data_IF_494193194891
#
_entry.id   IF_494193194891
#
_cell.length_a   1.000
_cell.length_b   1.000
_cell.length_c   1.000
_cell.angle_alpha   90.00
_cell.angle_beta   90.00
_cell.angle_gamma   90.00
#
_symmetry.space_group_name_H-M   'P 1'
#
loop_
_entity.id
_entity.type
_entity.pdbx_description
1 polymer ?
#
# COMPACT_ATOMS: atom_id res chain seq x y z
N UNK A 1 -5.22 14.83 -4.41
CA UNK A 1 -4.68 14.92 -5.66
C UNK A 1 -3.80 16.23 -5.73
N UNK A 2 -4.85 17.49 -6.24
CA UNK A 2 -4.26 18.41 -6.96
C UNK A 2 -3.56 19.56 -5.48
N UNK A 3 -3.78 19.25 -4.24
CA UNK A 3 -3.46 19.76 -3.21
C UNK A 3 -2.31 19.28 -2.97
N UNK A 4 -1.36 18.07 -2.81
CA UNK A 4 -0.44 17.03 -3.01
C UNK A 4 0.61 17.73 -4.17
N UNK A 5 -0.35 18.08 -4.90
CA UNK A 5 0.91 18.38 -6.26
C UNK A 5 1.72 20.27 -6.07
N UNK A 6 0.59 20.81 -5.47
CA UNK A 6 0.89 22.16 -5.11
C UNK A 6 1.51 22.10 -3.86
N UNK A 7 1.63 21.21 -2.85
CA UNK A 7 2.48 21.29 -1.55
C UNK A 7 3.74 20.50 -2.09
N UNK A 8 4.27 19.53 -3.05
CA UNK A 8 5.04 19.23 -3.14
C UNK A 8 6.17 20.19 -4.21
N UNK A 9 5.41 21.11 -4.67
CA UNK A 9 5.90 22.03 -5.29
C UNK A 9 6.74 23.03 -4.45
N UNK A 10 5.78 23.39 -3.66
CA UNK A 10 5.92 23.86 -2.22
C UNK A 10 7.52 24.12 -1.26
N UNK A 11 7.64 22.64 -0.99
CA UNK A 11 8.49 21.97 -0.53
C UNK A 11 9.70 21.87 -1.22
N UNK A 12 9.66 21.67 -2.54
CA UNK A 12 10.89 21.42 -3.47
C UNK A 12 11.67 23.02 -3.42
N UNK A 13 10.29 23.96 -3.14
CA UNK A 13 10.95 25.54 -3.29
C UNK A 13 12.03 25.45 -2.45
N UNK A 14 11.30 25.42 -1.12
CA UNK A 14 11.93 25.66 0.43
C UNK A 14 13.28 24.54 0.85
N UNK A 15 13.08 23.39 0.01
CA UNK A 15 14.45 22.42 0.04
C UNK A 15 15.29 23.12 -0.98
N UNK A 16 15.35 23.74 -1.78
CA UNK A 16 16.50 24.22 -3.26
C UNK A 16 16.79 25.38 -2.18
N UNK A 17 16.18 25.86 -1.26
CA UNK A 17 16.60 27.35 -1.16
C UNK A 17 17.17 27.27 0.24
N UNK A 18 16.91 26.46 1.30
CA UNK A 18 17.01 26.31 2.44
C UNK A 18 17.83 24.81 3.25
N UNK A 19 17.97 24.41 2.01
CA UNK A 19 18.82 22.83 2.46
C UNK A 19 19.28 22.22 0.86
N UNK A 20 20.10 22.95 0.17
CA UNK A 20 20.94 22.40 -0.53
C UNK A 20 21.92 21.28 -0.35
N UNK A 21 22.00 20.35 -1.06
CA UNK A 21 23.12 19.60 -0.85
C UNK A 21 24.19 19.27 -1.96
N UNK A 22 25.50 19.87 -1.84
CA UNK A 22 26.13 20.51 -2.86
C UNK A 22 27.23 19.02 -3.11
N UNK A 23 27.50 18.33 -1.72
CA UNK A 23 28.15 16.81 -1.49
C UNK A 23 27.45 15.96 -2.06
N UNK A 24 26.05 15.78 -2.03
CA UNK A 24 25.59 14.56 -2.80
C UNK A 24 25.63 15.00 -4.10
N UNK A 25 25.38 16.36 -4.36
CA UNK A 25 25.15 16.57 -5.89
C UNK A 25 26.15 16.39 -6.47
N UNK A 26 27.59 16.32 -6.07
CA UNK A 26 29.11 16.27 -6.82
C UNK A 26 29.29 14.30 -7.60
N UNK A 27 28.23 13.05 -6.56
CA UNK A 27 28.45 12.29 -7.08
C UNK A 27 27.07 11.67 -8.10
N UNK A 28 26.09 12.96 -7.88
CA UNK A 28 24.51 12.78 -8.75
C UNK A 28 25.57 12.99 -10.11
N UNK A 29 24.85 12.21 -11.16
CA UNK A 29 24.75 12.73 -12.84
C UNK A 29 24.22 14.01 -13.45
N UNK A 30 24.97 14.69 -13.72
CA UNK A 30 24.09 15.92 -14.80
C UNK A 30 24.37 17.34 -13.81
N UNK A 31 24.16 16.64 -12.33
CA UNK A 31 24.56 18.05 -11.18
C UNK A 31 25.85 18.91 -11.79
N UNK A 32 27.06 18.19 -11.73
CA UNK A 32 28.07 19.20 -12.45
C UNK A 32 27.86 19.79 -13.42
N UNK A 33 27.51 18.68 -14.54
CA UNK A 33 27.42 19.55 -15.86
C UNK A 33 26.53 20.52 -15.96
N UNK A 34 25.28 20.97 -15.27
CA UNK A 34 24.51 21.99 -15.48
C UNK A 34 24.87 22.38 -13.87
N UNK A 35 25.50 22.76 -13.46
CA UNK A 35 25.81 23.16 -12.11
C UNK A 35 24.66 23.51 -11.28
N UNK A 36 24.24 22.79 -11.16
CA UNK A 36 22.88 22.51 -10.16
C UNK A 36 22.60 21.46 -8.91
N UNK A 37 22.62 21.73 -7.94
CA UNK A 37 22.39 21.23 -7.01
C UNK A 37 21.03 19.84 -7.36
N UNK A 38 20.96 18.37 -6.65
CA UNK A 38 20.47 17.52 -7.20
C UNK A 38 18.99 18.26 -6.66
N UNK A 39 18.78 19.34 -5.30
CA UNK A 39 17.55 19.32 -4.61
C UNK A 39 17.13 20.81 -5.46
N UNK A 40 17.34 21.02 -6.63
CA UNK A 40 17.10 21.95 -7.65
C UNK A 40 16.99 21.47 -8.91
N UNK A 41 16.58 20.19 -9.36
CA UNK A 41 16.90 19.55 -10.34
C UNK A 41 17.99 19.19 -11.22
N UNK A 42 19.23 19.23 -10.55
CA UNK A 42 20.49 19.16 -11.32
C UNK A 42 20.68 17.51 -11.87
N UNK A 43 20.23 16.59 -11.15
CA UNK A 43 20.41 15.64 -12.20
C UNK A 43 19.68 15.09 -13.35
N UNK A 44 20.29 14.14 -14.11
CA UNK A 44 19.86 13.60 -15.05
C UNK A 44 18.52 13.25 -15.01
N UNK A 45 18.33 12.30 -14.14
CA UNK A 45 16.99 11.74 -13.63
C UNK A 45 16.18 12.53 -12.57
N UNK A 46 15.69 12.94 -12.80
CA UNK A 46 14.69 13.85 -11.76
C UNK A 46 13.15 13.45 -11.67
N UNK A 47 12.74 12.97 -10.54
CA UNK A 47 11.53 12.45 -10.38
C UNK A 47 10.66 13.37 -9.64
N UNK A 48 11.27 14.39 -8.70
CA UNK A 48 10.69 15.20 -7.68
C UNK A 48 10.40 14.62 -6.34
N UNK A 49 9.12 15.56 -5.83
CA UNK A 49 8.74 14.89 -4.53
C UNK A 49 7.45 13.66 -4.57
N UNK A 50 7.73 12.95 -3.85
CA UNK A 50 6.34 11.78 -4.20
C UNK A 50 5.56 12.08 -2.81
N UNK A 51 4.57 11.14 -3.81
CA UNK A 51 2.66 11.28 -2.93
C UNK A 51 2.91 9.83 -2.32
N UNK A 52 2.31 9.82 -1.27
CA UNK A 52 2.33 8.16 -0.67
C UNK A 52 0.89 7.54 -0.31
N UNK A 53 0.44 6.66 -0.79
CA UNK A 53 -1.12 6.33 -0.66
C UNK A 53 -0.93 4.94 0.53
N UNK A 54 -1.58 5.30 1.56
CA UNK A 54 -1.87 4.14 2.64
C UNK A 54 -3.24 3.59 2.09
N UNK A 55 -3.26 2.45 2.76
CA UNK A 55 -4.75 1.96 2.40
C UNK A 55 -5.36 1.52 1.34
N UNK A 56 -4.52 0.90 0.32
CA UNK A 56 -5.09 0.52 -1.34
C UNK A 56 -6.07 -0.46 -1.29
N UNK A 57 -5.44 -1.43 -0.35
CA UNK A 57 -6.68 -2.79 -0.03
C UNK A 57 -7.88 -2.45 0.54
N UNK A 58 -7.60 -1.49 1.40
CA UNK A 58 -8.86 -0.95 2.28
C UNK A 58 -9.65 -0.09 0.92
N UNK A 59 -9.46 0.67 0.28
CA UNK A 59 -10.06 0.95 -0.62
C UNK A 59 -10.73 0.15 -1.36
N UNK A 60 -9.92 -0.32 -1.87
CA UNK A 60 -10.44 -1.08 -3.28
C UNK A 60 -11.49 -2.63 -2.87
N UNK A 61 -11.69 -2.99 -1.19
CA UNK A 61 -12.45 -3.54 -0.91
C UNK A 61 -13.66 -2.92 -0.67
N UNK A 62 -13.39 -1.88 0.23
CA UNK A 62 -14.63 -1.32 0.44
C UNK A 62 -15.40 -0.90 -0.63
N UNK A 63 -14.44 -0.16 -1.65
CA UNK A 63 -15.56 0.14 -2.96
C UNK A 63 -16.12 -1.30 -3.93
N UNK A 64 -15.47 -2.16 -3.67
CA UNK A 64 -16.24 -3.98 -3.76
C UNK A 64 -18.04 -3.94 -2.95
N UNK A 65 -17.07 -3.95 -1.90
CA UNK A 65 -18.47 -3.87 -0.66
C UNK A 65 -19.73 -2.62 -1.08
N UNK A 66 -19.32 -1.69 -1.66
CA UNK A 66 -20.20 -0.94 -1.53
C UNK A 66 -20.85 -1.41 -3.06
N UNK A 67 -20.24 -1.47 -4.14
CA UNK A 67 -20.88 -2.01 -5.64
C UNK A 67 -21.71 -3.07 -5.34
N UNK A 68 -21.24 -3.77 -4.66
CA UNK A 68 -21.71 -5.42 -4.99
C UNK A 68 -23.01 -5.50 -3.93
N UNK A 69 -23.08 -4.66 -2.33
CA UNK A 69 -24.33 -4.86 -1.75
C UNK A 69 -24.89 -4.01 -1.44
N UNK A 70 -24.79 -2.67 -2.59
CA UNK A 70 -25.66 -1.32 -2.46
C UNK A 70 -26.27 -1.23 -3.85
N UNK A 71 -25.75 -1.33 -4.94
CA UNK A 71 -26.02 -1.27 -6.17
C UNK A 71 -26.24 -2.05 -7.14
N UNK A 72 -25.53 -3.35 -7.00
CA UNK A 72 -25.69 -5.08 -7.51
C UNK A 72 -26.87 -5.48 -6.99
N UNK A 73 -26.32 -5.86 -5.46
CA UNK A 73 -27.49 -7.23 -5.14
C UNK A 73 -28.68 -6.41 -4.39
N UNK A 74 -28.44 -5.15 -4.56
CA UNK A 74 -29.11 -4.17 -3.78
C UNK A 74 -29.88 -4.65 -2.25
N UNK A 75 -29.26 -5.23 -1.54
CA UNK A 75 -28.92 -5.80 0.04
C UNK A 75 -29.41 -4.52 1.31
N UNK A 76 -28.60 -3.20 0.56
CA UNK A 76 -29.09 -2.39 1.52
C UNK A 76 -28.18 -1.05 1.06
N UNK A 77 -29.12 -0.34 1.75
CA UNK A 77 -29.36 1.25 0.71
C UNK A 77 -27.91 2.22 0.97
N UNK A 78 -27.71 2.90 0.60
CA UNK A 78 -26.37 3.59 0.71
C UNK A 78 -26.49 4.14 2.24
N UNK A 79 -27.76 5.15 2.56
CA UNK A 79 -28.16 5.38 3.71
C UNK A 79 -27.77 4.20 4.75
N UNK A 80 -28.37 3.04 4.91
CA UNK A 80 -28.18 2.48 5.70
C UNK A 80 -26.68 1.72 6.00
N UNK A 81 -25.84 1.42 4.84
CA UNK A 81 -25.04 1.42 5.19
C UNK A 81 -23.80 2.80 5.80
N UNK A 82 -24.18 3.51 5.54
CA UNK A 82 -23.90 5.09 6.56
C UNK A 82 -23.49 4.67 8.08
N UNK A 83 -24.90 4.68 8.12
CA UNK A 83 -25.68 4.14 9.59
C UNK A 83 -25.42 3.57 10.14
N UNK A 84 -24.78 2.45 9.66
CA UNK A 84 -23.98 1.22 10.23
C UNK A 84 -22.40 1.87 10.35
N UNK A 85 -21.48 2.63 9.67
CA UNK A 85 -19.79 2.82 9.55
C UNK A 85 -20.23 4.01 10.62
N UNK A 86 -20.80 4.79 10.87
CA UNK A 86 -21.37 5.65 11.84
C UNK A 86 -21.56 4.81 13.07
N UNK A 87 -22.07 3.95 13.46
CA UNK A 87 -22.42 3.50 14.68
C UNK A 87 -21.01 2.37 14.99
N UNK A 88 -19.59 2.31 13.94
CA UNK A 88 -18.49 1.49 14.24
C UNK A 88 -19.18 -0.12 14.25
N UNK A 89 -20.29 -0.42 13.00
CA UNK A 89 -20.96 -2.05 12.83
C UNK A 89 -21.64 -2.09 14.49
N UNK A 90 -21.26 -1.26 15.58
CA UNK A 90 -22.42 -1.55 16.61
C UNK A 90 -23.41 -1.70 16.44
N UNK A 91 -24.83 -2.88 16.96
CA UNK A 91 -25.52 -3.02 16.89
C UNK A 91 -26.07 -3.86 14.91
N UNK A 92 -25.21 -3.53 14.09
CA UNK A 92 -25.24 -3.97 12.19
C UNK A 92 -24.28 -5.61 12.16
N UNK A 93 -24.15 -6.35 13.21
CA UNK A 93 -23.10 -6.96 12.67
C UNK A 93 -23.64 -7.88 11.36
N UNK A 94 -24.42 -7.95 10.98
CA UNK A 94 -24.88 -8.68 9.54
C UNK A 94 -24.28 -7.88 8.52
N UNK A 95 -24.40 -6.20 8.90
CA UNK A 95 -24.20 -5.68 7.54
C UNK A 95 -22.56 -5.61 7.34
N UNK A 96 -21.64 -5.61 8.91
CA UNK A 96 -20.41 -5.86 8.66
C UNK A 96 -19.92 -7.36 8.51
N UNK A 97 -20.80 -8.39 8.70
CA UNK A 97 -20.47 -10.23 8.01
C UNK A 97 -20.19 -9.75 6.70
N UNK A 98 -21.34 -9.11 6.14
CA UNK A 98 -21.48 -9.07 4.41
C UNK A 98 -20.46 -7.94 3.78
N UNK A 99 -20.21 -6.94 4.06
CA UNK A 99 -18.91 -6.26 4.04
C UNK A 99 -17.58 -7.06 3.99
N UNK A 100 -17.27 -7.69 5.09
CA UNK A 100 -16.21 -8.38 5.35
C UNK A 100 -16.71 -10.05 4.12
N UNK A 101 -17.07 -10.38 3.73
CA UNK A 101 -17.44 -11.46 3.32
C UNK A 101 -17.44 -11.14 1.31
N UNK A 102 -17.99 -9.36 0.84
CA UNK A 102 -17.07 -9.08 -0.25
C UNK A 102 -16.02 -9.49 -0.47
N UNK A 103 -16.15 -8.98 -2.06
CA UNK A 103 -14.66 -9.34 -3.18
C UNK A 103 -13.15 -8.70 -2.25
N UNK A 104 -12.58 -9.12 -1.84
CA UNK A 104 -10.96 -8.54 -1.17
C UNK A 104 -10.16 -8.48 -2.35
N UNK A 105 -9.15 -7.56 -2.49
CA UNK A 105 -8.19 -7.55 -3.53
C UNK A 105 -6.73 -8.45 -2.48
N UNK A 106 -6.06 -8.88 -3.24
CA UNK A 106 -5.51 -10.07 -3.31
C UNK A 106 -5.55 -11.35 -3.12
N UNK A 107 -6.51 -11.95 -3.56
CA UNK A 107 -7.19 -12.82 -3.66
C UNK A 107 -7.23 -13.28 -5.04
N UNK A 108 -6.40 -12.97 -5.92
CA UNK A 108 -6.55 -13.07 -7.44
C UNK A 108 -8.20 -13.24 -7.99
N UNK A 109 -8.98 -11.66 -7.42
CA UNK A 109 -10.29 -11.41 -7.91
C UNK A 109 -10.24 -10.09 -8.21
N UNK A 110 -10.75 -10.35 -9.72
CA UNK A 110 -10.66 -9.27 -11.00
C UNK A 110 -11.51 -7.93 -10.22
N UNK A 111 -12.22 -8.48 -9.15
CA UNK A 111 -13.32 -7.43 -9.23
C UNK A 111 -12.96 -6.39 -8.08
N UNK A 112 -12.03 -6.60 -7.08
CA UNK A 112 -11.66 -5.83 -6.60
C UNK A 112 -10.00 -5.70 -6.79
N UNK A 113 -9.40 -6.50 -7.40
CA UNK A 113 -8.08 -5.89 -7.87
C UNK A 113 -8.13 -5.34 -9.04
N UNK A 114 -9.03 -5.17 -9.93
CA UNK A 114 -9.52 -3.97 -10.86
C UNK A 114 -9.52 -2.83 -10.48
N UNK A 115 -10.21 -2.13 -9.09
CA UNK A 115 -10.27 -1.26 -8.03
C UNK A 115 -9.12 -1.11 -7.75
N UNK A 116 -8.39 -1.64 -7.10
CA UNK A 116 -7.17 -1.01 -7.19
C UNK A 116 -6.42 -0.80 -7.98
N UNK A 117 -6.15 -1.44 -9.19
CA UNK A 117 -5.87 -0.56 -10.57
C UNK A 117 -6.59 0.95 -10.54
N UNK A 118 -7.41 0.89 -11.12
CA UNK A 118 -8.32 1.79 -11.48
C UNK A 118 -7.62 3.07 -10.68
N UNK A 119 -7.83 2.74 -9.12
CA UNK A 119 -7.37 4.32 -8.82
C UNK A 119 -5.55 4.27 -8.92
N UNK A 120 -4.68 3.28 -8.97
CA UNK A 120 -4.02 4.07 -9.43
C UNK A 120 -3.54 4.21 -10.31
N UNK A 121 -4.07 4.48 -11.54
CA UNK A 121 -4.22 4.43 -13.01
C UNK A 121 -4.74 6.12 -12.76
N UNK A 122 -5.66 6.23 -12.27
CA UNK A 122 -6.35 7.58 -12.10
C UNK A 122 -5.82 8.48 -11.33
N UNK A 123 -5.04 7.99 -10.25
CA UNK A 123 -3.92 9.29 -9.65
C UNK A 123 -2.67 9.29 -10.22
N UNK A 124 -2.08 8.43 -11.42
CA UNK A 124 -1.30 8.67 -12.32
C UNK A 124 -1.12 9.63 -13.38
N UNK A 125 -2.84 9.90 -14.16
CA UNK A 125 -3.18 10.27 -14.86
C UNK A 125 -3.34 11.96 -14.22
N UNK A 126 -3.81 11.82 -13.43
CA UNK A 126 -4.24 13.36 -12.61
C UNK A 126 -3.12 14.13 -12.03
N UNK A 127 -2.13 13.19 -11.39
CA UNK A 127 -0.86 13.98 -10.70
C UNK A 127 -0.32 14.33 -12.15
N UNK A 128 0.15 14.03 -13.63
CA UNK A 128 0.75 14.24 -14.67
C UNK A 128 -0.13 15.21 -15.07
N UNK A 129 -0.97 16.00 -15.02
CA UNK A 129 -2.11 17.21 -15.24
C UNK A 129 -1.70 17.94 -14.70
N UNK A 130 -0.98 18.03 -13.60
CA UNK A 130 -0.47 19.38 -12.98
C UNK A 130 0.78 19.50 -13.25
N UNK A 131 1.26 20.60 -13.14
CA UNK A 131 2.64 21.02 -13.65
C UNK A 131 3.87 20.65 -12.16
N UNK A 132 5.10 20.21 -12.66
CA UNK A 132 5.84 20.38 -11.52
C UNK A 132 6.98 21.08 -11.82
N UNK A 133 7.88 21.66 -10.53
CA UNK A 133 8.71 22.56 -10.99
C UNK A 133 9.89 21.99 -11.92
N UNK A 134 10.75 21.03 -11.60
CA UNK A 134 11.56 19.91 -12.31
C UNK A 134 11.49 18.78 -13.42
N UNK A 135 10.47 18.04 -12.74
CA UNK A 135 9.90 16.35 -13.93
C UNK A 135 8.53 16.49 -13.73
N UNK A 136 7.73 15.63 -13.02
CA UNK A 136 6.80 15.46 -12.53
C UNK A 136 6.39 15.01 -11.17
N UNK A 137 5.44 14.94 -10.96
CA UNK A 137 4.96 14.61 -9.51
C UNK A 137 5.22 13.14 -9.39
N UNK A 138 5.59 11.92 -9.13
CA UNK A 138 5.58 10.79 -8.52
C UNK A 138 4.75 10.05 -7.22
N UNK A 139 4.16 9.28 -7.50
CA UNK A 139 3.63 8.15 -5.94
C UNK A 139 3.77 6.83 -6.21
N UNK A 140 3.73 6.39 -4.96
CA UNK A 140 3.63 4.80 -4.67
C UNK A 140 2.93 4.41 -3.34
N UNK A 141 3.09 3.48 -3.16
CA UNK A 141 2.51 2.91 -1.68
C UNK A 141 2.52 2.15 -1.22
N UNK A 142 4.39 2.67 -0.95
CA UNK A 142 5.30 2.10 0.71
C UNK A 142 4.47 3.01 1.69
N UNK A 143 3.74 2.37 2.70
CA UNK A 143 3.22 3.53 3.59
C UNK A 143 3.89 3.12 4.67
N UNK A 144 5.41 3.06 4.96
CA UNK A 144 6.07 3.54 6.02
C UNK A 144 5.69 3.80 7.81
N UNK A 145 4.68 2.52 7.39
CA UNK A 145 4.24 2.17 8.72
C UNK A 145 2.97 3.33 9.12
N UNK A 146 2.59 4.27 8.12
CA UNK A 146 1.25 5.72 8.13
C UNK A 146 0.51 4.95 8.19
N UNK A 147 0.28 4.09 7.71
CA UNK A 147 -1.38 2.84 7.64
C UNK A 147 -1.67 2.82 9.26
N UNK A 148 -1.06 2.68 10.31
CA UNK A 148 -1.59 2.56 11.62
C UNK A 148 -1.82 3.98 11.70
N UNK A 149 -1.06 5.04 11.93
CA UNK A 149 -1.69 6.30 12.59
C UNK A 149 -2.36 6.41 11.50
N UNK A 150 -2.54 7.07 10.58
CA UNK A 150 -3.96 7.11 9.96
C UNK A 150 -4.94 6.13 9.70
N UNK A 151 -4.94 4.93 10.17
CA UNK A 151 -5.99 4.08 10.07
C UNK A 151 -6.85 4.36 11.77
N UNK A 152 -5.92 4.66 12.78
CA UNK A 152 -6.59 5.33 14.11
C UNK A 152 -7.26 6.66 14.07
N UNK A 153 -7.30 7.18 12.97
CA UNK A 153 -7.81 8.43 12.96
C UNK A 153 -9.18 8.40 11.82
N UNK A 154 -9.61 7.69 11.11
CA UNK A 154 -9.81 6.84 10.05
C UNK A 154 -11.60 6.08 11.45
N UNK A 155 -12.46 6.61 10.75
CA UNK A 155 -13.97 5.38 10.98
C UNK A 155 -13.98 4.44 10.60
N UNK A 156 -15.23 3.40 11.00
CA UNK A 156 -15.30 2.32 10.59
C UNK A 156 -15.34 2.31 8.64
N UNK A 157 -15.26 1.46 7.75
CA UNK A 157 -14.79 1.56 6.34
C UNK A 157 -15.86 0.27 5.84
N UNK A 158 -16.39 0.41 4.83
CA UNK A 158 -16.86 -0.48 3.86
C UNK A 158 -16.27 -1.98 4.05
N UNK A 159 -15.08 -1.98 3.94
CA UNK A 159 -14.62 -3.36 3.56
C UNK A 159 -14.94 -4.13 5.07
N UNK A 160 -15.29 -3.78 6.25
CA UNK A 160 -15.92 -4.28 7.27
C UNK A 160 -14.68 -4.03 8.69
N UNK A 161 -13.53 -3.28 8.39
CA UNK A 161 -12.99 -2.54 8.84
C UNK A 161 -13.74 -1.84 10.17
N UNK A 162 -13.02 -1.80 11.39
CA UNK A 162 -13.44 -0.44 12.71
C UNK A 162 -12.67 0.44 13.03
N UNK A 163 -13.32 1.36 13.42
CA UNK A 163 -12.85 2.70 13.29
C UNK A 163 -11.26 2.55 14.68
N UNK A 164 -10.79 3.02 14.14
CA UNK A 164 -9.59 2.87 14.57
C UNK A 164 -8.37 2.11 14.38
N UNK A 165 -9.09 0.85 13.56
CA UNK A 165 -7.65 0.24 12.91
C UNK A 165 -6.99 0.39 11.84
N UNK A 166 -5.75 -0.23 11.94
CA UNK A 166 -5.03 0.47 10.64
C UNK A 166 -5.58 -0.12 9.50
N UNK A 167 -5.26 0.63 8.60
CA UNK A 167 -5.35 0.73 7.52
C UNK A 167 -4.66 -0.18 6.44
N UNK A 168 -4.94 -0.83 5.53
CA UNK A 168 -4.23 -1.65 4.43
C UNK A 168 -2.08 -1.29 3.79
N UNK A 169 -1.43 -2.14 4.59
CA UNK A 169 -0.06 -1.63 4.35
C UNK A 169 0.38 -1.95 3.02
N UNK A 170 0.73 -0.29 2.62
CA UNK A 170 1.46 -0.25 1.09
C UNK A 170 0.45 -1.08 0.02
N UNK A 171 0.67 -2.35 -0.49
CA UNK A 171 0.13 -2.95 -1.70
C UNK A 171 0.03 -4.36 -0.85
N UNK A 172 0.12 -4.57 0.10
CA UNK A 172 -0.66 -6.02 0.53
C UNK A 172 -1.99 -5.59 0.74
N UNK A 173 -2.52 -7.19 0.82
CA UNK A 173 -4.15 -7.44 1.54
C UNK A 173 -4.38 -6.88 2.64
N UNK A 174 -5.68 -6.22 2.89
CA UNK A 174 -6.17 -5.74 4.38
C UNK A 174 -5.92 -7.17 5.03
N UNK A 175 -5.37 -6.92 5.78
CA UNK A 175 -5.00 -7.76 7.25
C UNK A 175 -5.91 -9.19 7.76
N UNK A 176 -5.36 -10.10 6.92
CA UNK A 176 -6.49 -11.45 7.63
C UNK A 176 -7.20 -11.87 6.28
N UNK A 177 -7.28 -11.03 4.97
CA UNK A 177 -8.11 -11.14 3.98
C UNK A 177 -7.36 -11.65 3.19
N UNK A 178 -6.00 -12.38 3.39
CA UNK A 178 -5.47 -12.44 2.11
C UNK A 178 -5.36 -14.60 2.33
N UNK A 179 -6.34 -14.84 1.83
CA UNK A 179 -7.34 -16.19 2.37
C UNK A 179 -6.54 -17.23 1.21
N UNK A 180 -5.87 -17.27 0.24
CA UNK A 180 -5.74 -17.63 -1.10
C UNK A 180 -4.28 -17.71 -1.23
N UNK A 181 -3.86 -17.29 -0.04
CA UNK A 181 -1.98 -17.20 -0.29
C UNK A 181 -1.22 -16.39 -1.09
N UNK A 182 0.12 -16.73 -0.92
CA UNK A 182 1.01 -15.90 -1.78
C UNK A 182 1.07 -15.51 -3.16
N UNK A 183 0.83 -16.65 -3.52
CA UNK A 183 0.51 -16.76 -5.32
C UNK A 183 -0.65 -15.64 -5.86
N UNK A 184 -1.50 -15.84 -4.96
CA UNK A 184 -2.63 -15.12 -5.03
C UNK A 184 -2.35 -13.55 -5.47
N UNK A 185 -1.63 -12.90 -3.79
CA UNK A 185 -1.17 -12.25 -4.16
C UNK A 185 -0.46 -11.24 -4.81
N UNK A 186 0.61 -11.69 -5.15
CA UNK A 186 1.15 -11.68 -6.56
C UNK A 186 0.48 -11.01 -7.80
N UNK A 187 -0.09 -12.33 -8.02
CA UNK A 187 -1.49 -12.45 -9.48
C UNK A 187 -2.20 -11.12 -8.62
N UNK A 188 -2.20 -10.69 -8.06
CA UNK A 188 -3.52 -9.29 -7.82
C UNK A 188 -2.41 -8.11 -8.16
N UNK A 189 -1.06 -8.33 -7.30
CA UNK A 189 -0.04 -7.10 -7.52
C UNK A 189 0.05 -6.88 -9.16
N UNK A 190 0.38 -7.96 -9.65
CA UNK A 190 0.47 -7.79 -11.00
C UNK A 190 -0.51 -7.57 -12.16
N UNK A 191 -1.57 -7.36 -11.53
CA UNK A 191 -2.81 -6.49 -12.41
C UNK A 191 -2.25 -4.77 -12.31
N UNK A 192 -1.79 -4.89 -11.31
CA UNK A 192 -1.54 -3.29 -11.55
C UNK A 192 -0.75 -2.40 -11.95
N UNK A 193 -0.25 -1.09 -12.50
CA UNK A 193 -0.16 -0.38 -12.95
C UNK A 193 1.55 -0.33 -12.19
N UNK A 194 2.33 -0.91 -11.98
CA UNK A 194 3.08 -1.11 -11.14
C UNK A 194 4.64 0.08 -11.59
N UNK A 195 4.90 0.20 -13.02
CA UNK A 195 5.78 0.79 -13.30
C UNK A 195 5.18 2.68 -13.22
N UNK A 196 3.83 2.75 -13.13
CA UNK A 196 3.86 4.32 -12.64
C UNK A 196 4.24 4.51 -11.28
N UNK A 197 4.25 3.82 -10.47
CA UNK A 197 5.02 3.50 -8.86
C UNK A 197 6.43 3.97 -8.72
N UNK A 198 6.83 5.14 -9.26
CA UNK A 198 8.45 5.13 -9.15
C UNK A 198 8.35 5.61 -7.58
N UNK A 199 7.77 6.17 -6.77
CA UNK A 199 8.24 6.60 -5.46
C UNK A 199 8.47 4.93 -4.34
N UNK A 200 8.42 3.64 -4.74
CA UNK A 200 8.15 2.60 -4.88
C UNK A 200 6.81 2.03 -4.52
N UNK A 201 6.91 0.50 -4.12
CA UNK A 201 5.78 -0.35 -3.81
C UNK A 201 6.12 -0.97 -2.98
N UNK A 202 5.03 -1.89 -1.93
CA UNK A 202 5.84 -2.32 -0.81
C UNK A 202 4.41 -3.84 -0.49
N UNK A 203 4.74 -4.78 -0.44
CA UNK A 203 3.65 -6.06 0.39
C UNK A 203 4.56 -6.82 1.22
N UNK A 204 3.63 -6.99 1.89
CA UNK A 204 4.04 -7.94 3.02
C UNK A 204 3.45 -8.93 2.84
N UNK A 205 4.50 -10.63 2.74
CA UNK A 205 4.21 -11.69 3.22
C UNK A 205 4.32 -12.62 4.50
N UNK A 206 3.55 -13.34 4.92
CA UNK A 206 3.63 -14.28 6.28
C UNK A 206 4.43 -15.87 5.57
N UNK A 207 5.36 -15.58 5.90
CA UNK A 207 5.54 -17.24 5.66
C UNK A 207 5.96 -18.00 6.93
N UNK A 208 5.69 -19.51 7.19
CA UNK A 208 6.04 -20.07 8.29
C UNK A 208 7.64 -20.40 8.43
N UNK A 209 7.99 -20.47 9.48
CA UNK A 209 9.54 -20.72 9.11
C UNK A 209 10.00 -22.47 8.73
N UNK A 210 8.70 -23.26 9.37
CA UNK A 210 9.21 -24.65 8.48
C UNK A 210 9.50 -24.09 7.24
N UNK A 211 8.77 -23.60 6.00
CA UNK A 211 8.92 -23.30 4.42
C UNK A 211 10.28 -23.85 4.39
N UNK A 212 11.09 -22.77 4.96
CA UNK A 212 12.64 -22.60 4.74
C UNK A 212 13.41 -24.33 5.53
N UNK A 213 12.85 -24.87 6.66
CA UNK A 213 13.15 -25.94 6.83
C UNK A 213 13.53 -27.14 6.03
N UNK A 214 12.74 -27.88 4.59
CA UNK A 214 12.58 -28.54 3.76
C UNK A 214 13.21 -28.34 2.66
N UNK A 215 13.43 -29.22 2.12
CA UNK A 215 13.71 -28.61 0.00
C UNK A 215 12.86 -28.60 -0.34
N UNK A 216 11.55 -29.02 -0.42
CA UNK A 216 10.64 -28.72 -1.05
C UNK A 216 10.14 -27.25 -0.25
N UNK A 217 10.23 -26.75 0.80
CA UNK A 217 9.81 -25.53 0.90
C UNK A 217 10.16 -24.33 0.47
N UNK A 218 11.64 -25.08 0.91
CA UNK A 218 13.15 -23.68 0.24
C UNK A 218 12.44 -23.62 -1.63
N UNK A 219 12.13 -24.45 -2.73
CA UNK A 219 11.96 -24.67 -3.96
C UNK A 219 10.55 -23.66 -4.17
N UNK A 220 9.58 -23.67 -3.07
CA UNK A 220 8.38 -23.29 -3.61
C UNK A 220 8.92 -21.73 -3.23
N UNK A 221 9.63 -21.23 -2.35
CA UNK A 221 9.99 -19.94 -2.20
C UNK A 221 10.44 -19.17 -2.74
N UNK A 222 11.44 -20.12 -4.03
CA UNK A 222 12.37 -19.74 -4.72
C UNK A 222 11.81 -19.72 -6.17
N UNK A 223 10.72 -20.42 -6.27
CA UNK A 223 9.67 -20.54 -7.48
C UNK A 223 8.33 -19.06 -7.44
N UNK A 224 7.92 -19.00 -6.00
CA UNK A 224 7.33 -17.93 -5.55
C UNK A 224 8.06 -16.28 -6.05
N UNK A 225 9.59 -16.39 -5.77
CA UNK A 225 10.36 -15.39 -5.95
C UNK A 225 10.69 -15.12 -7.23
N UNK A 226 10.78 -16.29 -8.33
CA UNK A 226 11.38 -16.05 -9.80
C UNK A 226 9.72 -15.55 -10.28
N UNK A 227 8.84 -16.56 -10.22
CA UNK A 227 7.51 -15.98 -10.20
C UNK A 227 7.16 -14.35 -10.29
N UNK A 228 7.17 -13.72 -9.50
CA UNK A 228 7.17 -12.56 -8.21
C UNK A 228 8.01 -11.47 -9.40
N UNK A 229 9.29 -11.60 -9.54
CA UNK A 229 10.13 -10.59 -10.57
C UNK A 229 9.90 -11.11 -11.88
N UNK A 230 9.54 -11.72 -12.18
CA UNK A 230 9.02 -12.12 -13.71
C UNK A 230 7.47 -11.52 -14.07
N UNK A 231 6.39 -11.27 -12.80
CA UNK A 231 5.52 -10.76 -13.00
C UNK A 231 5.74 -9.39 -12.38
N UNK A 232 6.45 -8.72 -12.54
CA UNK A 232 7.06 -7.18 -12.32
C UNK A 232 7.08 -6.98 -10.82
N UNK A 233 6.42 -7.71 -10.13
CA UNK A 233 6.28 -7.46 -8.60
C UNK A 233 7.58 -6.90 -8.10
N UNK A 234 7.45 -5.73 -7.59
CA UNK A 234 8.74 -4.86 -6.55
C UNK A 234 9.10 -4.88 -5.69
N UNK A 235 9.27 -4.50 -4.82
CA UNK A 235 9.43 -4.93 -3.34
C UNK A 235 8.45 -5.83 -2.73
N UNK A 236 9.15 -6.79 -2.25
CA UNK A 236 8.35 -8.03 -1.38
C UNK A 236 9.11 -7.89 0.00
N UNK A 237 8.42 -8.27 1.18
CA UNK A 237 9.28 -8.22 2.11
C UNK A 237 8.14 -9.63 3.54
N UNK A 238 9.03 -10.50 3.80
CA UNK A 238 8.74 -11.42 4.41
C UNK A 238 8.92 -11.22 5.76
N UNK A 239 7.55 -11.80 6.37
CA UNK A 239 8.02 -11.81 7.58
C UNK A 239 8.29 -13.60 8.21
N UNK A 240 8.99 -14.03 8.66
CA UNK A 240 9.16 -15.29 9.02
C UNK A 240 9.31 -15.69 10.63
N UNK A 241 7.90 -15.46 11.03
CA UNK A 241 7.72 -15.87 12.21
C UNK A 241 6.54 -16.58 12.86
N UNK A 242 6.32 -17.81 13.80
CA UNK A 242 5.24 -18.59 14.06
C UNK A 242 4.20 -17.70 14.86
N UNK A 243 3.32 -18.58 14.83
CA UNK A 243 2.23 -18.23 16.30
C UNK A 243 2.58 -17.97 17.56
N UNK A 244 3.71 -18.99 17.76
CA UNK A 244 4.09 -19.02 19.63
C UNK A 244 4.80 -17.90 19.54
N UNK A 245 5.81 -17.89 19.30
CA UNK A 245 6.34 -16.62 19.17
C UNK A 245 6.09 -15.14 19.26
N UNK A 246 4.89 -15.09 18.22
CA UNK A 246 3.96 -14.01 18.04
C UNK A 246 3.38 -14.00 19.66
N UNK A 247 2.46 -14.93 20.00
CA UNK A 247 1.99 -14.87 21.75
C UNK A 247 2.90 -14.61 22.57
N UNK A 248 4.64 -15.27 22.41
CA UNK A 248 5.17 -15.28 23.20
C UNK A 248 6.00 -13.78 23.50
N UNK A 249 5.89 -13.32 22.43
CA UNK A 249 6.53 -11.93 22.44
C UNK A 249 5.27 -10.82 22.83
N UNK A 250 3.89 -10.99 22.54
CA UNK A 250 2.67 -10.29 23.52
C UNK A 250 2.89 -10.59 24.47
N UNK A 251 2.81 -11.47 25.53
CA UNK A 251 3.34 -11.38 26.96
C UNK A 251 4.75 -11.04 27.10
N UNK A 252 6.04 -11.45 26.62
CA UNK A 252 6.83 -10.78 27.59
C UNK A 252 7.84 -9.95 26.32
N UNK A 253 7.03 -8.82 26.02
CA UNK A 253 7.90 -7.78 25.00
C UNK A 253 9.26 -7.02 25.14
N UNK A 254 9.86 -7.71 26.24
CA UNK A 254 10.84 -7.00 26.71
C UNK A 254 11.96 -7.95 26.18
N UNK A 255 11.96 -9.65 26.51
CA UNK A 255 12.51 -10.42 25.79
C UNK A 255 12.59 -10.69 24.23
N UNK A 256 11.93 -10.02 23.73
CA UNK A 256 11.76 -10.18 22.13
C UNK A 256 12.00 -8.43 21.13
N UNK A 257 12.91 -7.81 22.18
CA UNK A 257 12.66 -6.37 21.13
C UNK A 257 13.08 -6.51 20.34
N UNK A 258 14.30 -7.69 19.61
CA UNK A 258 14.97 -7.26 18.07
C UNK A 258 13.75 -7.83 17.34
N UNK A 259 12.52 -8.54 17.35
CA UNK A 259 11.44 -9.51 16.91
C UNK A 259 10.77 -7.90 15.98
N UNK A 260 10.94 -7.90 15.09
CA UNK A 260 10.10 -7.10 13.88
C UNK A 260 9.69 -7.44 13.08
N UNK A 261 8.14 -6.96 13.17
CA UNK A 261 6.89 -8.01 12.38
C UNK A 261 6.25 -6.77 11.74
N UNK A 262 6.25 -6.57 10.21
CA UNK A 262 5.62 -5.69 9.70
C UNK A 262 4.14 -6.42 9.44
N UNK A 263 2.80 -5.57 9.46
CA UNK A 263 1.71 -5.77 9.74
C UNK A 263 0.75 -4.89 8.83
#
# INVERSE_FOLDING_TARGET
>A
IEMNCRGSNIIERVFRDVNPTPYISLFIDGCMEKGRDVMAGGAVLYEGLGTIFAGLATYADSMAAVRRLVYEDKKYTLPELITALDADFDGYDDIRRDCLQAAKYGNDCDEADFIARDIIDYTEQKMNSYPSLYARHIHGTLSQSFNTPLGAMIGATPDGRKAGKPLSDGMSPSQGMDKKGPTAIIKSVSKLNVESMSLGMAHNFKLLPRFLETAEGQHAVISLLKTASLLGNGQMQFNCVDNETLRAAQQHPGQYRDLIVRV
#
